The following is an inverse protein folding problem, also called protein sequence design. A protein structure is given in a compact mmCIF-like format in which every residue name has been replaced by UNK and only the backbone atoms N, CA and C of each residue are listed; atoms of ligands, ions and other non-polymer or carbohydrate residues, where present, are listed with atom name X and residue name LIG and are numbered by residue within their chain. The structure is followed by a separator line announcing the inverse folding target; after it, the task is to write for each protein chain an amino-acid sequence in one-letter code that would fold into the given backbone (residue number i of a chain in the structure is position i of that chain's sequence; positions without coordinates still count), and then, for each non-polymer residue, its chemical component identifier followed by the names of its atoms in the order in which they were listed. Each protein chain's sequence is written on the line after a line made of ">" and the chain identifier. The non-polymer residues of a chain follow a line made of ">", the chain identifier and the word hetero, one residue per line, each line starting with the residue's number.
data_IF_993687299506
#
_entry.id   IF_993687299506
#
_cell.length_a   1.000
_cell.length_b   1.000
_cell.length_c   1.000
_cell.angle_alpha   90.00
_cell.angle_beta   90.00
_cell.angle_gamma   90.00
#
_symmetry.space_group_name_H-M   'P 1'
#
loop_
_entity.id
_entity.type
_entity.pdbx_description
1 polymer ?
#
# COMPACT_ATOMS: atom_id res chain seq x y z
N UNK A 1 0.49 3.69 -5.04
CA UNK A 1 1.03 2.77 -6.26
C UNK A 1 -0.50 3.19 -7.18
N UNK A 2 -0.36 3.31 -8.07
CA UNK A 2 -1.56 3.17 -9.13
C UNK A 2 -1.90 1.72 -9.59
N UNK A 3 -2.51 1.26 -9.37
CA UNK A 3 -2.82 -0.54 -9.62
C UNK A 3 -3.57 -0.81 -11.29
N UNK A 4 -3.84 0.20 -11.59
CA UNK A 4 -4.41 0.14 -13.05
C UNK A 4 -3.33 0.27 -13.77
N UNK A 5 -2.13 0.69 -13.46
CA UNK A 5 -0.94 0.51 -14.40
C UNK A 5 -0.17 -0.05 -14.64
N UNK A 6 -0.10 -0.78 -15.60
CA UNK A 6 0.69 -2.01 -15.98
C UNK A 6 2.08 -1.85 -16.05
N UNK A 7 2.82 -0.87 -15.75
CA UNK A 7 4.29 -0.77 -15.37
C UNK A 7 4.02 -0.18 -13.74
N UNK A 8 3.33 -0.10 -13.18
CA UNK A 8 2.94 -0.41 -11.52
C UNK A 8 4.90 -0.54 -10.73
N UNK A 9 4.64 -1.52 -11.35
CA UNK A 9 5.77 -2.75 -10.69
C UNK A 9 7.25 -1.95 -10.95
N UNK A 10 7.33 -1.65 -12.43
CA UNK A 10 9.28 -1.18 -12.65
C UNK A 10 8.70 0.36 -11.75
N UNK A 11 8.17 1.13 -11.55
CA UNK A 11 7.96 2.39 -10.76
C UNK A 11 7.91 2.48 -9.50
N UNK A 12 7.56 1.27 -8.53
CA UNK A 12 8.01 0.46 -7.18
C UNK A 12 9.34 0.30 -6.84
N UNK A 13 9.89 -0.34 -8.06
CA UNK A 13 11.62 -0.42 -8.31
C UNK A 13 12.47 1.02 -8.24
N UNK A 14 11.64 1.66 -9.11
CA UNK A 14 12.51 3.23 -9.51
C UNK A 14 12.42 3.96 -8.12
N UNK A 15 10.96 3.73 -6.98
CA UNK A 15 11.29 4.47 -6.24
C UNK A 15 12.15 3.95 -4.98
N UNK A 16 11.82 2.60 -4.49
CA UNK A 16 13.17 2.24 -3.72
C UNK A 16 14.10 2.42 -4.04
N UNK A 17 14.72 2.55 -5.13
CA UNK A 17 16.29 2.93 -5.26
C UNK A 17 15.92 4.29 -4.68
N UNK A 18 15.76 4.81 -4.94
CA UNK A 18 15.32 6.19 -5.06
C UNK A 18 15.30 7.02 -3.24
N UNK A 19 14.37 6.00 -2.93
CA UNK A 19 14.63 5.49 -1.27
C UNK A 19 15.80 5.53 -0.63
N UNK A 20 16.52 4.34 -1.10
CA UNK A 20 17.58 4.01 -0.40
C UNK A 20 19.16 5.29 -0.89
N UNK A 21 18.54 5.87 -2.36
CA UNK A 21 19.67 6.40 -2.14
C UNK A 21 19.23 7.96 -1.37
N UNK A 22 18.26 8.19 -0.69
CA UNK A 22 18.13 8.88 0.41
C UNK A 22 18.27 8.61 1.54
N UNK A 23 18.54 7.34 1.27
CA UNK A 23 18.88 6.56 3.08
C UNK A 23 17.26 6.50 3.99
N UNK A 24 16.52 6.56 3.12
CA UNK A 24 14.80 6.42 4.07
C UNK A 24 14.04 5.01 3.61
N UNK A 25 14.91 4.31 2.87
CA UNK A 25 14.77 2.79 2.81
C UNK A 25 14.41 2.10 3.97
N UNK A 26 15.13 2.51 5.21
CA UNK A 26 14.95 1.90 6.66
C UNK A 26 13.90 2.25 7.73
N UNK A 27 12.85 3.38 6.78
CA UNK A 27 11.69 3.44 7.57
C UNK A 27 10.76 2.54 7.05
N UNK A 28 9.49 2.16 8.22
CA UNK A 28 8.27 1.42 7.45
C UNK A 28 7.83 1.88 6.47
N UNK A 29 7.54 1.22 5.87
CA UNK A 29 6.76 1.32 4.04
C UNK A 29 4.90 0.65 4.26
N UNK A 30 4.38 1.39 4.01
CA UNK A 30 2.66 0.95 3.84
C UNK A 30 2.50 1.13 2.55
N UNK A 31 2.52 0.04 2.00
CA UNK A 31 2.07 0.24 -0.09
C UNK A 31 0.59 0.54 0.00
N UNK A 32 0.24 1.59 -0.62
CA UNK A 32 -1.21 1.77 -0.99
C UNK A 32 -0.90 1.68 -2.83
N UNK A 33 -2.05 0.43 -2.77
CA UNK A 33 -2.36 0.40 -4.07
C UNK A 33 -4.28 1.12 -4.35
N UNK A 34 -3.65 2.05 -4.65
CA UNK A 34 -4.66 3.13 -5.37
C UNK A 34 -5.39 2.77 -6.47
N UNK A 35 -6.71 3.14 -6.97
CA UNK A 35 -7.26 3.34 -8.05
C UNK A 35 -7.93 1.81 -8.24
N UNK A 36 -8.27 1.54 -7.82
CA UNK A 36 -8.90 -0.04 -7.53
C UNK A 36 -10.21 0.44 -8.21
N UNK A 37 -10.92 1.40 -8.16
CA UNK A 37 -12.16 1.51 -8.81
C UNK A 37 -12.17 1.34 -10.42
N UNK A 38 -11.01 1.66 -11.34
CA UNK A 38 -11.13 1.08 -12.34
C UNK A 38 -10.93 -0.53 -13.10
N UNK A 39 -10.63 -1.43 -11.81
CA UNK A 39 -10.25 -2.58 -11.82
C UNK A 39 -11.60 -3.50 -11.26
N UNK A 40 -12.59 -3.17 -10.87
CA UNK A 40 -13.28 -3.40 -9.81
C UNK A 40 -14.51 -2.52 -9.61
N UNK A 41 -16.00 -3.24 -10.21
CA UNK A 41 -16.84 -2.09 -9.85
C UNK A 41 -17.66 -1.62 -8.55
N UNK A 42 -17.41 -2.91 -7.68
CA UNK A 42 -17.58 -2.87 -5.98
C UNK A 42 -16.72 -2.50 -5.45
N UNK A 43 -16.98 -1.78 -3.83
CA UNK A 43 -16.09 -2.19 -2.81
C UNK A 43 -15.91 -3.65 -2.34
N UNK A 44 -16.76 -4.20 -2.17
CA UNK A 44 -16.44 -5.57 -1.74
C UNK A 44 -15.56 -6.48 -2.58
N UNK A 45 -15.31 -5.95 -3.79
CA UNK A 45 -14.48 -6.73 -5.27
C UNK A 45 -12.98 -5.92 -4.84
N UNK A 46 -12.85 -5.68 -3.97
CA UNK A 46 -11.23 -4.91 -4.16
C UNK A 46 -10.27 -5.48 -2.86
N UNK A 47 -10.84 -6.64 -2.51
CA UNK A 47 -10.51 -7.63 -1.76
C UNK A 47 -10.10 -8.81 -2.46
N UNK A 48 -9.99 -9.14 -3.76
CA UNK A 48 -9.94 -9.66 -4.81
C UNK A 48 -8.43 -9.53 -5.88
N UNK A 49 -8.21 -8.09 -5.19
CA UNK A 49 -7.08 -7.69 -5.84
C UNK A 49 -5.96 -8.12 -4.89
N UNK A 50 -5.37 -9.09 -5.10
CA UNK A 50 -4.38 -9.55 -4.15
C UNK A 50 -3.18 -8.90 -4.83
N UNK A 51 -2.53 -8.54 -3.24
CA UNK A 51 -1.22 -8.00 -3.43
C UNK A 51 -0.68 -8.60 -3.67
N UNK A 52 0.73 -8.25 -4.24
CA UNK A 52 1.96 -9.23 -4.50
C UNK A 52 2.82 -9.67 -3.82
N UNK A 53 3.06 -10.80 -3.36
CA UNK A 53 3.70 -11.77 -2.50
C UNK A 53 5.24 -11.32 -2.03
N UNK A 54 5.83 -10.32 -3.24
CA UNK A 54 7.08 -10.46 -3.22
C UNK A 54 7.49 -8.59 -2.30
N UNK A 55 6.60 -7.86 -2.26
CA UNK A 55 6.42 -7.34 -1.36
C UNK A 55 6.61 -7.01 -0.11
N UNK A 56 7.55 -6.36 0.81
CA UNK A 56 8.35 -7.11 2.02
C UNK A 56 7.92 -6.14 3.15
N UNK A 57 6.44 -5.64 3.31
CA UNK A 57 6.01 -4.40 3.97
C UNK A 57 4.35 -5.08 3.62
N UNK A 58 3.34 -4.30 4.94
CA UNK A 58 1.94 -4.29 4.49
C UNK A 58 1.51 -3.32 3.61
N UNK A 59 0.76 -4.20 3.01
CA UNK A 59 0.11 -2.96 2.05
C UNK A 59 -1.72 -2.89 2.16
N UNK A 60 -2.13 -2.18 1.44
CA UNK A 60 -3.57 -1.81 1.29
C UNK A 60 -4.12 -1.64 0.04
N UNK A 61 -4.99 -2.13 -0.30
CA UNK A 61 -5.62 -1.52 -1.64
C UNK A 61 -7.31 -0.24 -1.40
N UNK A 62 -6.75 0.71 -2.19
CA UNK A 62 -7.96 1.58 -1.93
C UNK A 62 -8.39 2.36 -3.30
N UNK A 63 -9.38 2.81 -3.24
CA UNK A 63 -9.85 4.16 -4.37
C UNK A 63 -9.94 5.21 -3.15
N UNK A 64 -9.03 6.08 -3.55
CA UNK A 64 -9.30 7.19 -2.65
C UNK A 64 -10.44 8.18 -3.45
N UNK A 65 -10.45 8.31 -4.45
CA UNK A 65 -12.05 8.46 -5.51
C UNK A 65 -13.34 8.30 -4.52
N UNK A 66 -13.57 7.26 -4.40
CA UNK A 66 -14.59 6.43 -3.86
C UNK A 66 -15.04 6.29 -2.50
N UNK A 67 -13.41 6.48 -2.26
CA UNK A 67 -13.56 6.37 -0.88
C UNK A 67 -13.32 4.70 0.01
N UNK A 68 -12.97 3.95 -0.82
CA UNK A 68 -12.94 2.65 -0.71
C UNK A 68 -11.63 2.28 0.19
N UNK A 69 -11.58 0.97 1.18
CA UNK A 69 -10.63 0.74 1.54
C UNK A 69 -10.06 1.49 2.50
N UNK A 70 -10.48 2.92 3.07
CA UNK A 70 -9.90 3.96 3.77
C UNK A 70 -9.54 3.29 5.27
N UNK A 71 -10.63 2.34 5.66
CA UNK A 71 -10.52 2.13 7.05
C UNK A 71 -9.71 1.21 7.14
N UNK A 72 -9.49 0.64 6.25
CA UNK A 72 -8.14 -0.43 6.61
C UNK A 72 -7.18 0.27 6.22
N UNK A 73 -6.98 1.22 5.72
CA UNK A 73 -5.73 2.00 5.79
C UNK A 73 -5.29 2.64 6.77
N UNK A 74 -6.18 3.28 7.55
CA UNK A 74 -6.21 4.26 8.76
C UNK A 74 -5.58 2.61 10.00
N UNK A 75 -6.27 1.83 9.80
CA UNK A 75 -6.19 0.33 10.46
C UNK A 75 -4.62 0.23 10.70
N UNK A 76 -3.90 -0.26 8.94
CA UNK A 76 -2.47 -0.52 8.82
C UNK A 76 -1.73 0.86 9.69
N UNK A 77 -2.09 2.14 8.93
CA UNK A 77 -1.48 3.11 9.57
C UNK A 77 -1.23 3.27 11.21
N UNK A 78 -2.59 2.93 12.20
CA UNK A 78 -2.28 2.49 13.10
C UNK A 78 -1.86 2.07 13.89
N UNK A 79 -1.58 0.43 13.52
CA UNK A 79 -0.76 -0.94 13.85
C UNK A 79 1.05 -0.35 13.17
N UNK A 80 1.15 -0.35 12.44
CA UNK A 80 2.51 0.59 12.21
C UNK A 80 2.80 1.90 12.87
N UNK A 81 2.44 2.32 13.55
CA UNK A 81 2.84 3.57 14.59
C UNK A 81 2.83 2.55 15.78
N UNK A 82 1.79 2.08 16.56
CA UNK A 82 2.10 0.89 17.45
C UNK A 82 3.69 0.25 17.51
N UNK A 83 3.37 -0.39 16.58
CA UNK A 83 4.53 -1.25 15.96
C UNK A 83 6.15 -0.43 16.64
N UNK A 84 5.83 0.97 15.98
CA UNK A 84 6.95 1.70 16.14
C UNK A 84 7.39 2.41 17.60
N UNK A 85 6.21 2.55 18.42
CA UNK A 85 6.09 2.23 19.66
C UNK A 85 6.63 1.55 20.80
N UNK A 86 6.71 0.73 20.13
CA UNK A 86 7.11 -0.70 20.97
C UNK A 86 5.23 -1.20 21.99
N UNK A 87 4.76 -0.23 21.69
CA UNK A 87 3.06 -0.70 22.86
C UNK A 87 2.72 -2.26 22.41
N UNK A 88 3.48 -2.96 21.09
CA UNK A 88 2.32 -4.11 20.40
C UNK A 88 3.41 -5.18 21.01
N UNK A 89 3.06 -5.38 22.69
CA UNK A 89 3.94 -6.80 23.14
C UNK A 89 2.72 -6.79 24.73
#
# INVERSE_FOLDING_TARGET
>A
IDISDKKWLEKVKVVEQVLKDLSADTKPVIYVFNKADLLVEKEEDIRHLTEPAFLSGRAVVVSAEKGWGIRELLVAIRETVEELQGVGQ
#
